data_IF_940240996982
#
_entry.id   IF_940240996982
#
_cell.length_a   1.000
_cell.length_b   1.000
_cell.length_c   1.000
_cell.angle_alpha   90.00
_cell.angle_beta   90.00
_cell.angle_gamma   90.00
#
_symmetry.space_group_name_H-M   'P 1'
#
loop_
_entity.id
_entity.type
_entity.pdbx_description
1 polymer ?
#
# COMPACT_ATOMS: atom_id res chain seq x y z
N UNK A 1 -54.66 26.13 33.66
CA UNK A 1 -55.48 25.72 32.13
C UNK A 1 -54.12 26.26 31.16
N UNK A 2 -53.69 25.09 30.71
CA UNK A 2 -53.18 24.46 29.14
C UNK A 2 -52.16 25.58 28.81
N UNK A 3 -50.83 25.28 28.69
CA UNK A 3 -49.51 25.83 28.01
C UNK A 3 -49.33 25.02 27.23
N UNK A 4 -49.18 23.90 26.04
CA UNK A 4 -48.37 22.82 26.03
C UNK A 4 -48.10 23.08 24.74
N UNK A 5 -47.54 24.05 24.07
CA UNK A 5 -47.84 24.24 22.47
C UNK A 5 -46.73 23.06 21.85
N UNK A 6 -47.26 22.75 20.41
CA UNK A 6 -46.68 22.00 19.85
C UNK A 6 -45.28 21.68 19.75
N UNK A 7 -44.69 20.96 20.10
CA UNK A 7 -43.22 20.36 19.22
C UNK A 7 -43.48 19.37 18.69
N UNK A 8 -43.42 20.02 17.28
CA UNK A 8 -43.52 19.27 16.42
C UNK A 8 -42.16 19.14 15.97
N UNK A 9 -42.01 17.99 15.16
CA UNK A 9 -40.62 16.95 14.76
C UNK A 9 -39.93 16.23 15.54
N UNK A 10 -39.48 15.38 16.27
CA UNK A 10 -38.05 14.56 16.53
C UNK A 10 -36.89 15.16 16.00
N UNK A 11 -36.20 15.93 16.24
CA UNK A 11 -35.06 16.42 16.34
C UNK A 11 -34.07 14.99 16.89
N UNK A 12 -33.50 14.56 16.04
CA UNK A 12 -32.29 13.89 16.69
C UNK A 12 -30.75 14.77 17.04
N UNK A 13 -31.19 15.19 18.05
CA UNK A 13 -29.75 15.92 18.46
C UNK A 13 -29.39 16.46 19.78
N UNK A 14 -28.49 15.91 20.91
CA UNK A 14 -27.63 16.63 21.42
C UNK A 14 -27.49 15.75 22.98
N UNK A 15 -27.93 14.49 23.48
CA UNK A 15 -26.86 13.67 24.38
C UNK A 15 -26.40 13.01 24.18
N UNK A 16 -25.86 12.46 22.92
CA UNK A 16 -25.06 11.37 22.30
C UNK A 16 -24.33 11.58 21.45
N UNK A 17 -24.69 12.88 20.12
CA UNK A 17 -23.99 12.60 18.67
C UNK A 17 -22.46 13.44 18.77
N UNK A 18 -21.78 13.99 19.87
CA UNK A 18 -20.64 14.39 19.65
C UNK A 18 -19.80 13.02 19.51
N UNK A 19 -20.44 12.40 20.85
CA UNK A 19 -19.61 10.88 21.37
C UNK A 19 -19.98 10.11 20.45
N UNK A 20 -20.69 10.12 20.15
CA UNK A 20 -21.01 8.67 18.24
C UNK A 20 -20.09 8.76 17.49
N UNK A 21 -19.91 10.04 17.59
CA UNK A 21 -19.28 10.36 15.99
C UNK A 21 -17.49 10.71 16.23
N UNK A 22 -16.90 10.83 17.65
CA UNK A 22 -15.86 10.44 17.80
C UNK A 22 -15.48 8.93 17.62
N UNK A 23 -16.62 8.14 18.19
CA UNK A 23 -16.26 6.63 18.49
C UNK A 23 -16.55 6.22 16.82
N UNK A 24 -16.96 6.52 16.09
CA UNK A 24 -17.32 5.99 14.26
C UNK A 24 -15.73 6.65 14.40
N UNK A 25 -15.09 8.13 13.73
CA UNK A 25 -14.09 8.67 13.43
C UNK A 25 -13.04 7.57 14.20
N UNK A 26 -12.82 7.43 15.30
CA UNK A 26 -11.94 6.77 15.89
C UNK A 26 -11.44 5.01 15.12
N UNK A 27 -13.17 4.71 14.87
CA UNK A 27 -13.27 3.08 14.54
C UNK A 27 -12.69 3.07 12.81
N UNK A 28 -12.91 4.48 12.22
CA UNK A 28 -12.62 4.32 10.82
C UNK A 28 -11.47 4.92 10.85
N UNK A 29 -10.48 5.93 11.57
CA UNK A 29 -9.09 5.97 11.40
C UNK A 29 -8.83 4.67 11.55
N UNK A 30 -8.72 3.83 12.86
CA UNK A 30 -8.29 2.44 12.79
C UNK A 30 -8.29 1.80 11.80
N UNK A 31 -9.61 1.26 11.17
CA UNK A 31 -9.74 0.37 10.34
C UNK A 31 -9.07 1.08 8.96
N UNK A 32 -9.33 2.07 8.50
CA UNK A 32 -8.24 2.72 7.51
C UNK A 32 -6.55 2.61 7.73
N UNK A 33 -6.33 2.80 9.13
CA UNK A 33 -4.74 2.58 9.18
C UNK A 33 -4.61 0.81 8.88
N UNK A 34 -4.86 -0.33 9.74
CA UNK A 34 -4.97 -1.70 9.43
C UNK A 34 -5.56 -2.02 8.02
N UNK A 35 -6.38 -1.91 7.65
CA UNK A 35 -6.83 -2.21 6.20
C UNK A 35 -6.12 -1.25 5.07
N UNK A 36 -5.79 0.44 5.04
CA UNK A 36 -5.21 1.15 4.18
C UNK A 36 -3.96 0.75 4.25
N UNK A 37 -3.28 1.00 5.30
CA UNK A 37 -1.80 0.95 5.18
C UNK A 37 -1.22 -0.52 5.35
N UNK A 38 -1.70 -1.60 6.65
CA UNK A 38 -0.94 -2.42 6.78
C UNK A 38 -1.10 -3.47 5.83
N UNK A 39 -2.42 -3.71 5.62
CA UNK A 39 -2.84 -5.11 4.79
C UNK A 39 -1.99 -4.38 3.14
N UNK A 40 -2.21 -3.58 2.75
CA UNK A 40 -2.17 -2.71 1.05
C UNK A 40 -0.40 -2.97 1.21
N UNK A 41 0.18 -2.62 2.48
CA UNK A 41 1.79 -2.50 1.68
C UNK A 41 1.95 -3.91 2.20
N UNK A 42 1.64 -4.55 2.45
CA UNK A 42 1.68 -6.37 2.88
C UNK A 42 1.31 -7.21 1.43
N UNK A 43 0.30 -6.63 0.68
CA UNK A 43 0.01 -7.79 -0.24
C UNK A 43 1.02 -6.55 -1.50
N UNK A 44 1.01 -5.80 -1.62
CA UNK A 44 2.09 -4.74 -2.62
C UNK A 44 3.39 -5.76 -2.54
N UNK A 45 4.05 -5.84 -1.16
CA UNK A 45 5.03 -6.48 -1.22
C UNK A 45 5.92 -7.36 -1.46
N UNK A 46 4.80 -9.00 -1.17
CA UNK A 46 4.38 -10.08 -2.30
C UNK A 46 4.32 -9.43 -3.64
N UNK A 47 3.88 -8.82 -4.37
CA UNK A 47 3.68 -8.56 -5.33
C UNK A 47 5.08 -7.96 -6.25
N UNK A 48 5.54 -7.30 -5.34
CA UNK A 48 6.53 -6.68 -5.94
C UNK A 48 8.10 -7.38 -5.84
N UNK A 49 8.14 -8.14 -5.08
CA UNK A 49 8.97 -9.31 -5.21
C UNK A 49 8.96 -9.67 -6.29
N UNK A 50 7.90 -10.58 -6.85
CA UNK A 50 6.98 -11.66 -7.75
C UNK A 50 7.61 -10.63 -8.98
N UNK A 51 7.37 -9.74 -9.01
CA UNK A 51 7.49 -8.48 -9.94
C UNK A 51 9.04 -8.33 -10.56
N UNK A 52 9.72 -7.62 -9.52
CA UNK A 52 11.29 -7.80 -9.48
C UNK A 52 11.93 -9.02 -9.64
N UNK A 53 11.37 -10.06 -9.55
CA UNK A 53 12.19 -11.38 -9.78
C UNK A 53 12.09 -11.94 -10.73
N UNK A 54 10.94 -11.49 -11.74
CA UNK A 54 10.47 -11.40 -13.29
C UNK A 54 11.31 -10.30 -13.88
N UNK A 55 11.89 -9.65 -14.03
CA UNK A 55 12.30 -8.67 -14.41
C UNK A 55 14.27 -8.50 -14.33
N UNK A 56 14.50 -9.51 -12.84
CA UNK A 56 15.67 -9.98 -12.92
C UNK A 56 16.08 -11.13 -13.64
N UNK A 57 15.07 -11.91 -13.81
CA UNK A 57 14.70 -13.24 -14.95
C UNK A 57 14.91 -12.76 -16.00
N UNK A 58 13.61 -12.05 -16.77
CA UNK A 58 13.60 -11.02 -18.33
C UNK A 58 14.86 -9.82 -18.98
N UNK A 59 15.70 -9.60 -17.62
CA UNK A 59 16.86 -8.92 -18.29
C UNK A 59 16.29 -7.90 -18.98
N UNK A 60 15.11 -7.41 -18.99
CA UNK A 60 14.96 -6.33 -19.96
C UNK A 60 15.60 -4.73 -18.64
N UNK A 61 15.22 -4.98 -17.48
CA UNK A 61 15.96 -4.03 -17.31
C UNK A 61 17.55 -4.26 -16.36
N UNK A 62 18.52 -3.13 -15.79
CA UNK A 62 19.52 -3.58 -15.61
C UNK A 62 19.39 -4.52 -13.94
N UNK A 63 20.12 -5.48 -14.28
CA UNK A 63 20.12 -6.53 -13.12
C UNK A 63 19.89 -5.49 -11.91
N UNK A 64 21.20 -4.84 -11.68
CA UNK A 64 21.22 -3.96 -10.49
C UNK A 64 20.22 -2.98 -10.17
N UNK A 65 19.50 -2.54 -10.42
CA UNK A 65 18.42 -2.22 -10.32
C UNK A 65 17.22 -3.09 -9.91
N UNK A 66 17.05 -3.68 -10.99
CA UNK A 66 16.13 -4.91 -9.84
C UNK A 66 16.44 -5.75 -8.89
N UNK A 67 17.86 -5.61 -8.24
CA UNK A 67 18.38 -5.63 -7.19
C UNK A 67 18.29 -4.86 -6.52
N UNK A 68 18.20 -3.66 -6.75
CA UNK A 68 18.30 -2.66 -5.64
C UNK A 68 16.39 -2.73 -5.10
N UNK A 69 15.66 -2.80 -6.09
CA UNK A 69 14.09 -3.10 -5.61
C UNK A 69 14.58 -4.13 -4.48
N UNK A 70 14.68 -4.98 -4.98
CA UNK A 70 14.46 -6.41 -4.08
C UNK A 70 15.26 -6.31 -3.05
N UNK A 71 16.16 -5.83 -3.11
CA UNK A 71 16.81 -5.77 -1.19
C UNK A 71 15.74 -4.67 -0.67
N UNK A 72 15.71 -3.47 -1.17
CA UNK A 72 14.85 -2.46 -0.50
C UNK A 72 13.10 -2.82 0.24
N UNK A 73 13.04 -3.95 -0.58
CA UNK A 73 11.82 -4.56 -0.22
C UNK A 73 11.33 -5.76 0.79
N UNK A 74 12.61 -5.95 1.23
CA UNK A 74 13.03 -7.02 2.15
C UNK A 74 12.47 -6.42 3.60
N UNK A 75 13.11 -5.36 3.90
CA UNK A 75 13.39 -4.99 5.21
C UNK A 75 11.36 -4.20 5.41
N UNK A 76 11.25 -3.58 4.70
CA UNK A 76 9.64 -3.37 4.19
C UNK A 76 8.60 -4.26 4.77
N UNK A 77 8.98 -5.60 3.72
CA UNK A 77 8.21 -6.71 4.08
C UNK A 77 8.11 -7.23 5.12
N UNK A 78 9.55 -7.71 6.13
CA UNK A 78 9.71 -7.75 7.56
C UNK A 78 9.42 -6.62 8.29
N UNK A 79 8.84 -5.61 8.22
CA UNK A 79 8.35 -4.41 9.02
C UNK A 79 6.79 -4.45 8.76
N UNK A 80 6.15 -4.73 7.63
CA UNK A 80 4.44 -4.97 7.79
C UNK A 80 4.11 -6.20 8.24
N UNK A 81 5.20 -7.30 8.25
CA UNK A 81 4.42 -8.66 9.16
C UNK A 81 4.55 -8.04 10.58
N UNK A 82 5.75 -7.43 10.92
CA UNK A 82 5.55 -6.83 12.31
C UNK A 82 4.74 -5.95 12.48
N UNK A 83 4.25 -4.99 11.80
CA UNK A 83 3.20 -4.13 11.79
C UNK A 83 1.75 -5.05 12.03
N UNK A 84 1.76 -5.93 10.98
CA UNK A 84 0.55 -6.83 11.60
C UNK A 84 0.27 -7.53 13.23
N UNK A 85 1.24 -7.47 13.78
CA UNK A 85 1.94 -8.09 14.78
C UNK A 85 1.50 -7.24 16.06
N UNK A 86 1.55 -5.59 15.90
CA UNK A 86 1.03 -4.41 16.49
C UNK A 86 2.47 -3.87 16.73
N UNK A 87 3.72 -4.05 16.34
CA UNK A 87 4.58 -3.30 15.85
C UNK A 87 4.80 -2.49 15.05
N UNK A 88 5.08 -0.83 15.35
CA UNK A 88 5.39 0.10 14.71
C UNK A 88 6.08 -0.31 13.75
N UNK A 89 5.85 0.34 12.44
CA UNK A 89 6.47 0.12 11.18
C UNK A 89 7.28 1.36 11.08
N UNK A 90 8.61 1.41 11.29
CA UNK A 90 9.69 2.66 11.09
C UNK A 90 9.48 3.56 9.53
N UNK A 91 9.07 4.65 9.26
CA UNK A 91 8.98 5.14 8.17
C UNK A 91 10.33 5.35 7.36
N UNK A 92 11.33 5.30 7.81
CA UNK A 92 12.39 5.64 7.01
C UNK A 92 13.26 4.52 6.25
N UNK A 93 12.44 3.07 6.79
CA UNK A 93 12.69 1.93 5.84
C UNK A 93 12.21 2.21 4.18
N UNK A 94 11.05 2.79 3.99
CA UNK A 94 10.74 3.26 2.64
C UNK A 94 11.41 4.78 2.04
N UNK A 95 12.18 5.33 2.29
CA UNK A 95 13.43 6.28 2.32
C UNK A 95 14.09 5.86 0.50
N UNK A 96 15.03 4.52 1.31
CA UNK A 96 15.45 3.89 -0.03
C UNK A 96 14.54 3.48 -0.86
N UNK A 97 13.52 2.95 -0.67
CA UNK A 97 12.38 2.45 -1.72
C UNK A 97 12.14 3.51 -2.80
N UNK A 98 11.41 4.98 -2.19
CA UNK A 98 10.98 6.10 -3.06
C UNK A 98 11.72 6.23 -3.94
N UNK A 99 12.90 6.36 -3.93
CA UNK A 99 13.89 7.15 -5.16
C UNK A 99 13.74 5.83 -6.16
N UNK A 100 14.04 4.72 -6.20
CA UNK A 100 13.87 3.34 -6.82
C UNK A 100 12.85 3.49 -7.39
N UNK A 101 11.62 3.67 -6.84
CA UNK A 101 10.61 3.32 -8.12
C UNK A 101 9.82 4.49 -9.37
N UNK A 102 10.92 5.59 -9.20
CA UNK A 102 10.79 7.20 -9.94
C UNK A 102 12.00 6.62 -10.79
N UNK A 103 13.29 5.69 -10.16
CA UNK A 103 14.40 5.26 -11.21
C UNK A 103 13.67 4.26 -11.94
N UNK A 104 13.09 2.92 -11.47
CA UNK A 104 12.44 2.09 -12.78
C UNK A 104 11.21 2.60 -13.41
N UNK A 105 10.71 3.60 -12.98
CA UNK A 105 9.42 3.86 -13.74
C UNK A 105 10.33 4.81 -14.46
N UNK A 106 10.90 5.62 -14.99
CA UNK A 106 11.98 6.38 -15.54
C UNK A 106 12.50 5.80 -16.35
N UNK A 107 13.01 4.82 -16.06
CA UNK A 107 13.54 3.59 -17.21
C UNK A 107 13.06 2.54 -18.17
N UNK A 108 11.73 2.44 -17.49
CA UNK A 108 11.21 1.62 -18.63
C UNK A 108 10.41 2.64 -18.90
N UNK A 109 10.17 3.88 -18.68
CA UNK A 109 9.23 4.97 -19.61
C UNK A 109 10.14 5.14 -21.18
N UNK A 110 11.13 5.77 -20.83
CA UNK A 110 12.39 5.84 -21.78
C UNK A 110 13.29 4.84 -22.44
N UNK A 111 13.30 3.57 -21.97
CA UNK A 111 13.72 2.64 -22.73
C UNK A 111 13.20 2.20 -23.62
N UNK A 112 11.97 1.55 -23.39
CA UNK A 112 10.95 1.16 -23.72
C UNK A 112 11.34 -0.92 -23.47
N UNK A 113 10.68 -2.01 -23.81
CA UNK A 113 10.46 -3.46 -24.31
C UNK A 113 11.36 -3.73 -25.22
N UNK A 114 12.40 -4.53 -25.48
CA UNK A 114 13.09 -4.85 -26.48
C UNK A 114 12.22 -6.12 -26.96
N UNK A 115 11.37 -6.07 -27.83
CA UNK A 115 10.43 -7.25 -28.47
C UNK A 115 10.81 -8.39 -28.82
N UNK A 116 12.43 -8.90 -29.02
CA UNK A 116 12.96 -9.90 -29.10
C UNK A 116 13.41 -10.35 -27.75
N UNK A 117 13.67 -9.95 -26.94
CA UNK A 117 13.91 -10.54 -25.28
C UNK A 117 12.40 -11.15 -24.89
N UNK A 118 10.98 -10.46 -25.21
CA UNK A 118 9.49 -10.62 -24.66
C UNK A 118 9.51 -12.12 -25.37
N UNK A 119 9.86 -11.73 -26.91
CA UNK A 119 9.45 -13.17 -27.60
C UNK A 119 10.25 -14.74 -26.91
N UNK A 120 11.54 -14.39 -26.50
CA UNK A 120 12.77 -15.41 -26.05
C UNK A 120 12.07 -16.25 -24.91
N UNK A 121 11.17 -15.66 -23.99
CA UNK A 121 10.58 -15.68 -22.73
C UNK A 121 9.31 -16.82 -23.26
N UNK A 122 8.69 -16.68 -24.46
CA UNK A 122 7.26 -17.45 -24.65
C UNK A 122 7.67 -18.57 -25.18
N UNK A 123 9.40 -18.93 -25.88
CA UNK A 123 9.59 -20.06 -26.12
C UNK A 123 10.53 -21.28 -24.99
N UNK A 124 10.56 -20.97 -23.52
CA UNK A 124 10.63 -21.53 -22.36
C UNK A 124 9.53 -22.59 -22.05
N UNK A 125 9.53 -23.91 -22.25
CA UNK A 125 8.26 -24.14 -22.39
C UNK A 125 8.77 -24.52 -20.28
N UNK A 126 7.39 -24.52 -19.65
CA UNK A 126 6.87 -24.25 -18.54
C UNK A 126 7.44 -25.48 -17.70
#
# INVERSE_FOLDING_TARGET
MSASSECHRPRVTECGLPAELELLAKVALESTDFVGLTLHVLVFSVGAILFYGLLYQSRIVPRALSLWGLVTLLPILYGVVGASLGYTLPEFLYLPYMPFEFVIGLWILFKGFDERQAESLQLVPA
#
